data_IF_392729370470
#
_entry.id   IF_392729370470
#
_cell.length_a   1.000
_cell.length_b   1.000
_cell.length_c   1.000
_cell.angle_alpha   90.00
_cell.angle_beta   90.00
_cell.angle_gamma   90.00
#
_symmetry.space_group_name_H-M   'P 1'
#
loop_
_entity.id
_entity.type
_entity.pdbx_description
1 polymer ?
#
# COMPACT_ATOMS: atom_id res chain seq x y z
N UNK A 1 -0.80 12.94 13.48
CA UNK A 1 -1.49 11.81 12.90
C UNK A 1 0.08 11.09 13.18
N UNK A 2 0.84 11.20 12.14
CA UNK A 2 2.26 10.28 11.90
C UNK A 2 2.75 10.15 12.85
N UNK A 3 2.91 11.33 13.46
CA UNK A 3 3.33 11.56 15.22
C UNK A 3 3.16 10.40 16.17
N UNK A 4 1.48 10.15 15.92
CA UNK A 4 1.05 9.20 17.14
C UNK A 4 1.04 8.04 16.51
N UNK A 5 1.23 7.44 15.02
CA UNK A 5 1.48 6.61 14.76
C UNK A 5 2.86 5.71 15.23
N UNK A 6 3.84 6.60 14.93
CA UNK A 6 5.34 6.77 15.47
C UNK A 6 5.24 6.10 17.10
N UNK A 7 4.34 7.03 17.93
CA UNK A 7 4.96 6.75 19.63
C UNK A 7 3.92 5.45 19.57
N UNK A 8 2.67 4.92 18.53
CA UNK A 8 2.40 3.84 19.16
C UNK A 8 2.91 2.22 18.78
N UNK A 9 3.86 2.35 17.56
CA UNK A 9 5.32 1.74 17.07
C UNK A 9 6.11 1.61 18.44
N UNK A 10 6.46 3.34 18.62
CA UNK A 10 7.64 2.42 19.78
C UNK A 10 7.48 2.07 21.31
N UNK A 11 5.99 1.69 21.68
CA UNK A 11 5.31 1.53 22.71
C UNK A 11 5.08 0.45 22.52
N UNK A 12 4.78 -0.39 20.93
CA UNK A 12 4.55 -1.38 20.91
C UNK A 12 5.82 -2.38 21.22
N UNK A 13 7.04 -1.64 20.66
CA UNK A 13 8.68 -2.60 20.41
C UNK A 13 9.09 -2.52 21.99
N UNK A 14 8.62 -1.70 22.92
CA UNK A 14 8.67 -1.60 24.75
C UNK A 14 7.94 -2.75 25.36
N UNK A 15 6.42 -3.19 25.05
CA UNK A 15 5.79 -4.18 25.19
C UNK A 15 6.14 -5.59 24.39
N UNK A 16 6.79 -5.82 23.36
CA UNK A 16 7.19 -7.19 23.04
C UNK A 16 9.06 -7.34 23.86
N UNK A 17 9.20 -6.21 24.11
CA UNK A 17 10.69 -6.29 24.91
C UNK A 17 10.21 -6.82 26.36
N UNK A 18 9.70 -6.21 26.75
CA UNK A 18 9.24 -6.94 28.45
C UNK A 18 7.64 -8.37 28.61
N UNK A 19 7.71 -8.76 27.16
CA UNK A 19 7.20 -9.99 27.54
C UNK A 19 8.20 -10.96 28.12
N UNK A 20 7.25 -11.68 29.11
CA UNK A 20 8.07 -13.29 29.25
C UNK A 20 8.14 -13.83 28.74
N UNK A 21 6.68 -14.49 27.68
CA UNK A 21 6.55 -15.47 27.39
C UNK A 21 7.14 -15.70 25.98
N UNK A 22 7.79 -14.74 24.83
CA UNK A 22 8.53 -14.68 24.53
C UNK A 22 9.95 -14.84 24.31
N UNK A 23 10.48 -16.66 23.39
CA UNK A 23 11.85 -16.28 23.68
C UNK A 23 12.61 -15.00 22.80
N UNK A 24 13.82 -15.27 22.82
CA UNK A 24 14.70 -14.28 22.14
C UNK A 24 14.38 -14.32 20.95
N UNK A 25 14.52 -15.31 20.35
CA UNK A 25 14.57 -15.48 18.66
C UNK A 25 13.32 -14.72 18.14
N UNK A 26 11.93 -15.11 18.84
CA UNK A 26 10.41 -14.44 18.59
C UNK A 26 10.52 -12.95 18.70
N UNK A 27 11.28 -12.34 19.73
CA UNK A 27 11.29 -11.09 20.28
C UNK A 27 11.83 -10.48 19.04
N UNK A 28 13.18 -11.23 18.81
CA UNK A 28 14.03 -10.20 17.68
C UNK A 28 13.05 -10.45 16.11
N UNK A 29 12.71 -11.49 15.71
CA UNK A 29 11.83 -11.47 14.72
C UNK A 29 10.76 -10.63 14.57
N UNK A 30 10.28 -10.05 15.84
CA UNK A 30 8.85 -9.82 15.98
C UNK A 30 9.16 -7.84 15.70
N UNK A 31 9.97 -7.86 16.56
CA UNK A 31 10.54 -6.15 16.64
C UNK A 31 11.10 -6.28 15.17
N UNK A 32 11.80 -6.49 14.23
CA UNK A 32 11.96 -6.32 12.96
C UNK A 32 10.98 -6.10 12.35
N UNK A 33 9.90 -7.29 12.62
CA UNK A 33 8.97 -6.56 11.32
C UNK A 33 7.71 -5.37 11.88
N UNK A 34 7.67 -4.87 13.33
CA UNK A 34 7.48 -3.35 13.81
C UNK A 34 8.13 -2.33 13.29
N UNK A 35 9.83 -2.47 13.49
CA UNK A 35 10.65 -1.76 13.05
C UNK A 35 9.91 -1.39 11.59
N UNK A 36 9.88 -2.56 10.88
CA UNK A 36 10.18 -2.34 9.16
C UNK A 36 8.22 -2.15 8.62
N UNK A 37 7.26 -2.05 9.75
CA UNK A 37 6.05 -1.16 9.45
C UNK A 37 6.37 -0.08 8.80
N UNK A 38 5.99 0.08 7.16
CA UNK A 38 5.41 1.68 6.68
C UNK A 38 4.18 2.25 6.77
N UNK A 39 4.33 2.99 7.39
CA UNK A 39 3.16 3.96 7.44
C UNK A 39 2.74 4.75 6.51
N UNK A 40 1.65 4.42 6.28
CA UNK A 40 1.02 5.29 4.76
C UNK A 40 -0.38 6.09 5.47
N UNK A 41 -0.29 7.13 5.36
CA UNK A 41 -1.35 8.05 5.83
C UNK A 41 -2.47 8.92 4.87
N UNK A 42 -3.60 9.30 4.73
CA UNK A 42 -4.00 10.24 3.31
C UNK A 42 -3.94 9.67 2.29
N UNK A 43 -2.88 9.61 1.69
CA UNK A 43 -3.23 9.28 0.19
C UNK A 43 -1.91 8.83 -0.02
N UNK A 44 -1.60 7.97 -1.10
CA UNK A 44 -0.02 7.38 -1.27
C UNK A 44 0.67 8.57 -2.08
N UNK A 45 2.05 8.21 -1.84
CA UNK A 45 2.91 9.34 -2.31
C UNK A 45 2.83 9.69 -3.48
N UNK A 46 3.02 8.40 -4.53
CA UNK A 46 2.79 8.75 -5.77
C UNK A 46 1.86 9.69 -6.44
N UNK A 47 0.48 9.75 -5.23
CA UNK A 47 -0.80 10.59 -5.94
C UNK A 47 -0.21 11.95 -6.24
N UNK A 48 -0.61 12.65 -7.36
CA UNK A 48 -0.28 13.72 -7.77
C UNK A 48 -1.21 14.02 -9.19
N UNK A 49 -1.85 15.06 -10.08
CA UNK A 49 -2.28 15.09 -10.62
C UNK A 49 -1.72 14.53 -12.09
N UNK A 50 -0.87 14.80 -12.47
CA UNK A 50 0.50 13.94 -13.63
C UNK A 50 0.38 12.62 -13.90
N UNK A 51 0.82 12.48 -12.65
CA UNK A 51 0.38 10.74 -12.58
C UNK A 51 -1.03 9.76 -12.17
N UNK A 52 -1.84 10.60 -11.61
CA UNK A 52 -3.22 10.22 -11.51
C UNK A 52 -3.90 10.65 -13.29
N UNK A 53 -3.57 11.75 -14.39
CA UNK A 53 -3.48 11.42 -15.68
C UNK A 53 -3.10 10.52 -16.33
N UNK A 54 -1.46 10.14 -15.83
CA UNK A 54 -0.88 9.13 -16.77
C UNK A 54 -1.50 7.85 -16.56
N UNK A 55 -2.03 7.37 -14.85
CA UNK A 55 -2.54 6.05 -14.94
C UNK A 55 -3.75 5.72 -15.67
N UNK A 56 -4.60 7.30 -15.78
CA UNK A 56 -5.52 6.61 -16.29
C UNK A 56 -5.68 7.05 -17.70
N UNK A 57 -4.72 7.62 -18.80
CA UNK A 57 -4.98 7.72 -19.76
C UNK A 57 -5.44 6.80 -20.78
N UNK A 58 -5.27 5.68 -20.80
CA UNK A 58 -6.19 4.60 -21.44
C UNK A 58 -7.47 4.17 -21.41
N UNK A 59 -7.86 4.50 -20.36
CA UNK A 59 -9.32 4.43 -20.09
C UNK A 59 -9.99 4.99 -21.08
N UNK A 60 -11.09 4.43 -21.60
CA UNK A 60 -11.46 5.01 -22.41
C UNK A 60 -13.04 5.28 -22.09
N UNK A 61 -13.02 6.68 -22.71
CA UNK A 61 -15.30 7.43 -21.98
C UNK A 61 -15.67 6.79 -22.90
N UNK A 62 -16.87 6.46 -22.33
CA UNK A 62 -18.17 5.76 -22.99
C UNK A 62 -19.30 6.41 -23.06
N UNK A 63 -20.39 6.61 -23.90
CA UNK A 63 -21.85 7.76 -23.26
C UNK A 63 -22.50 6.87 -22.41
N UNK A 64 -22.61 5.37 -22.94
CA UNK A 64 -23.74 4.67 -21.75
C UNK A 64 -22.73 4.21 -20.19
N UNK A 65 -23.57 4.40 -19.39
CA UNK A 65 -23.02 3.90 -18.12
C UNK A 65 -22.40 2.48 -18.23
N UNK A 66 -23.27 1.62 -18.69
CA UNK A 66 -22.76 -0.37 -18.67
C UNK A 66 -21.44 0.32 -19.88
N UNK A 67 -21.34 0.90 -20.83
CA UNK A 67 -19.89 1.02 -21.30
C UNK A 67 -19.03 1.49 -20.38
N UNK A 68 -19.39 2.60 -19.87
CA UNK A 68 -18.08 2.85 -18.83
C UNK A 68 -18.00 2.28 -18.03
N UNK A 69 -18.19 0.61 -17.41
CA UNK A 69 -18.06 -0.23 -16.62
C UNK A 69 -17.46 -1.21 -17.66
N UNK A 70 -17.89 -1.56 -19.22
CA UNK A 70 -17.04 -2.25 -20.03
C UNK A 70 -16.28 -2.12 -20.21
N UNK A 71 -15.35 -0.72 -20.59
CA UNK A 71 -14.25 0.08 -20.96
C UNK A 71 -13.46 -0.01 -19.44
N UNK A 72 -13.93 0.27 -18.01
CA UNK A 72 -13.09 0.33 -16.91
C UNK A 72 -12.66 -1.23 -16.40
N UNK A 73 -13.72 -2.10 -16.98
CA UNK A 73 -13.14 -3.57 -16.45
C UNK A 73 -12.28 -3.72 -17.60
N UNK A 74 -11.98 -3.28 -18.46
CA UNK A 74 -10.98 -3.83 -19.77
C UNK A 74 -9.76 -3.08 -19.28
N UNK A 75 -9.81 -1.87 -18.48
CA UNK A 75 -8.28 -0.83 -18.24
C UNK A 75 -8.13 -1.91 -17.13
N UNK A 76 -8.58 -2.23 -16.35
CA UNK A 76 -8.50 -2.83 -14.64
C UNK A 76 -7.93 -4.23 -15.37
N UNK A 77 -8.09 -4.45 -16.15
CA UNK A 77 -7.54 -6.20 -16.90
C UNK A 77 -6.09 -6.02 -17.24
N UNK A 78 -6.26 -4.89 -17.78
CA UNK A 78 -4.88 -4.39 -19.00
C UNK A 78 -3.46 -3.87 -17.33
N UNK A 79 -4.17 -3.16 -16.35
CA UNK A 79 -3.26 -2.78 -15.28
C UNK A 79 -2.53 -3.98 -14.92
N UNK A 80 -3.43 -4.67 -14.58
CA UNK A 80 -3.21 -6.34 -13.77
C UNK A 80 -1.72 -7.10 -14.67
N UNK A 81 -2.28 -6.95 -15.61
CA UNK A 81 -1.32 -8.13 -16.96
C UNK A 81 0.26 -7.10 -16.79
N UNK A 82 0.08 -5.64 -17.09
CA UNK A 82 1.35 -5.12 -16.97
C UNK A 82 2.10 -5.05 -15.58
N UNK A 83 1.56 -4.86 -14.59
CA UNK A 83 2.13 -5.26 -13.03
C UNK A 83 2.83 -6.69 -13.13
N UNK A 84 1.87 -7.64 -13.84
CA UNK A 84 2.35 -9.06 -13.46
C UNK A 84 4.07 -9.39 -13.19
N UNK A 85 4.33 -8.51 -14.50
CA UNK A 85 5.58 -8.85 -15.05
C UNK A 85 6.86 -7.86 -14.20
N UNK A 86 6.10 -6.69 -12.86
CA UNK A 86 6.56 -5.90 -11.93
C UNK A 86 7.00 -6.39 -11.11
N UNK A 87 8.13 -6.13 -10.31
CA UNK A 87 8.34 -6.59 -8.87
C UNK A 87 7.41 -5.53 -8.04
N UNK A 88 6.44 -6.29 -6.96
CA UNK A 88 5.53 -5.63 -6.15
C UNK A 88 5.90 -4.62 -5.21
N UNK A 89 5.91 -3.28 -6.40
CA UNK A 89 5.59 -1.96 -6.50
C UNK A 89 4.10 -1.58 -5.51
N UNK A 90 4.79 -0.35 -4.72
CA UNK A 90 3.33 -0.43 -4.14
C UNK A 90 3.07 0.84 -5.32
N UNK A 91 1.47 1.06 -6.52
CA UNK A 91 1.01 1.19 -7.29
C UNK A 91 1.86 2.43 -8.35
N UNK A 92 1.47 3.01 -9.07
CA UNK A 92 2.39 3.51 -9.94
C UNK A 92 3.66 3.73 -8.78
#
# INVERSE_FOLDING_TARGET
>A
ALKMAEIIKDNALKMIDNTWWFDKAIKTTIQDKVKNIHISMGYPDWYSDEQLTNYYKNLQPNATYFGKIINFMKFARLINLLEFHQPATKFP
#
